data_IF_165457713685
#
_entry.id   IF_165457713685
#
_cell.length_a   1.000
_cell.length_b   1.000
_cell.length_c   1.000
_cell.angle_alpha   90.00
_cell.angle_beta   90.00
_cell.angle_gamma   90.00
#
_symmetry.space_group_name_H-M   'P 1'
#
loop_
_entity.id
_entity.type
_entity.pdbx_description
1 polymer ?
#
# COMPACT_ATOMS: atom_id res chain seq x y z
N UNK A 1 -17.56 -0.75 -19.45
CA UNK A 1 -16.50 -1.11 -19.47
C UNK A 1 -15.38 -1.23 -19.75
N UNK A 2 -14.78 0.04 -20.94
CA UNK A 2 -13.27 0.47 -20.63
C UNK A 2 -12.93 1.52 -19.25
N UNK A 3 -13.96 2.08 -18.53
CA UNK A 3 -13.77 2.61 -16.79
C UNK A 3 -13.62 1.14 -15.69
N UNK A 4 -14.40 0.47 -16.21
CA UNK A 4 -14.14 -0.56 -15.02
C UNK A 4 -12.90 -1.41 -15.48
N UNK A 5 -12.85 -1.55 -16.57
CA UNK A 5 -11.31 -2.49 -16.75
C UNK A 5 -10.19 -1.34 -16.13
N UNK A 6 -10.05 -0.49 -16.28
CA UNK A 6 -9.16 0.65 -15.14
C UNK A 6 -8.98 0.56 -14.02
N UNK A 7 -10.47 0.52 -13.57
CA UNK A 7 -10.62 0.30 -12.04
C UNK A 7 -9.96 -0.61 -11.60
N UNK A 8 -10.11 -2.16 -12.05
CA UNK A 8 -9.87 -3.10 -11.72
C UNK A 8 -8.32 -3.44 -11.83
N UNK A 9 -7.68 -2.78 -13.41
CA UNK A 9 -6.24 -2.92 -13.43
C UNK A 9 -5.51 -1.85 -12.29
N UNK A 10 -6.23 -0.95 -11.68
CA UNK A 10 -5.64 0.05 -10.80
C UNK A 10 -5.93 -0.70 -9.02
N UNK A 11 -6.91 -1.15 -9.20
CA UNK A 11 -7.14 -2.27 -8.19
C UNK A 11 -6.00 -3.10 -8.02
N UNK A 12 -5.68 -3.49 -8.62
CA UNK A 12 -4.80 -4.79 -8.53
C UNK A 12 -3.14 -4.42 -8.35
N UNK A 13 -3.11 -3.50 -9.04
CA UNK A 13 -1.55 -2.59 -8.69
C UNK A 13 -1.51 -1.97 -7.58
N UNK A 14 -2.69 -1.23 -7.10
CA UNK A 14 -2.33 -1.06 -5.64
C UNK A 14 -2.10 -2.41 -4.48
N UNK A 15 -3.32 -2.91 -4.61
CA UNK A 15 -2.56 -4.34 -4.13
C UNK A 15 -0.99 -4.73 -4.32
N UNK A 16 -0.42 -5.22 -5.49
CA UNK A 16 0.74 -5.67 -5.82
C UNK A 16 1.62 -4.64 -4.56
N UNK A 17 1.59 -3.33 -5.17
CA UNK A 17 2.65 -2.13 -4.36
C UNK A 17 2.50 -2.07 -2.96
N UNK A 18 1.09 -1.97 -2.71
CA UNK A 18 1.32 -2.42 -0.93
C UNK A 18 1.33 -3.90 -0.30
N UNK A 19 1.42 -4.54 -0.56
CA UNK A 19 2.55 -6.25 -0.66
C UNK A 19 3.66 -5.45 -0.85
N UNK A 20 4.47 -4.96 -1.76
CA UNK A 20 5.89 -4.70 -1.87
C UNK A 20 6.20 -3.86 -0.60
N UNK A 21 5.34 -3.04 -0.36
CA UNK A 21 5.74 -1.83 0.49
C UNK A 21 5.80 -2.83 2.09
N UNK A 22 4.98 -3.71 2.52
CA UNK A 22 4.91 -4.19 3.14
C UNK A 22 6.40 -5.29 3.68
N UNK A 23 6.53 -5.90 2.27
CA UNK A 23 7.75 -7.16 2.30
C UNK A 23 8.85 -6.25 2.84
N UNK A 24 9.08 -4.92 1.97
CA UNK A 24 10.45 -3.69 2.29
C UNK A 24 10.42 -3.06 4.41
N UNK A 25 9.00 -3.09 4.34
CA UNK A 25 9.09 -2.40 5.87
C UNK A 25 9.69 -3.82 6.64
N UNK A 26 9.06 -4.93 6.50
CA UNK A 26 9.68 -6.71 7.08
C UNK A 26 10.51 -6.59 7.10
N UNK A 27 11.18 -6.77 5.37
CA UNK A 27 13.17 -6.74 5.43
C UNK A 27 13.98 -5.92 6.25
N UNK A 28 12.96 -4.31 6.56
CA UNK A 28 13.88 -3.16 7.39
C UNK A 28 13.78 -3.64 8.37
N UNK A 29 12.89 -4.21 9.41
CA UNK A 29 12.61 -4.13 10.72
C UNK A 29 12.17 -5.10 10.83
N UNK A 30 12.58 -6.82 11.82
CA UNK A 30 12.01 -7.87 11.86
C UNK A 30 10.83 -7.65 13.08
N UNK A 31 10.61 -6.48 13.55
CA UNK A 31 9.49 -6.81 14.98
C UNK A 31 8.30 -5.98 13.72
N UNK A 32 8.43 -6.02 12.72
CA UNK A 32 7.14 -5.54 12.06
C UNK A 32 6.36 -6.81 11.36
N UNK A 33 6.69 -7.50 11.17
CA UNK A 33 5.84 -8.89 10.78
C UNK A 33 5.15 -9.30 12.38
N UNK A 34 5.33 -8.43 13.33
CA UNK A 34 4.50 -9.23 14.38
C UNK A 34 3.17 -8.04 14.80
N UNK A 35 3.59 -6.53 14.45
CA UNK A 35 2.77 -5.36 14.35
C UNK A 35 1.62 -5.49 13.90
N UNK A 36 0.35 -4.87 14.20
CA UNK A 36 -1.13 -5.17 14.14
C UNK A 36 -1.17 -4.53 12.20
N UNK A 37 -2.12 -4.82 11.78
CA UNK A 37 -2.28 -4.75 9.92
C UNK A 37 -2.93 -2.87 10.46
N UNK A 38 -3.39 -2.41 11.41
CA UNK A 38 -3.28 -0.84 11.41
C UNK A 38 -2.12 0.11 11.73
N UNK A 39 -0.63 -0.66 12.12
CA UNK A 39 0.15 0.33 12.52
C UNK A 39 0.74 0.16 10.99
N UNK A 40 1.11 -1.38 10.42
CA UNK A 40 1.28 -1.60 8.64
C UNK A 40 0.97 -0.61 7.93
N UNK A 41 -0.65 -0.54 8.23
CA UNK A 41 -1.05 0.86 7.38
C UNK A 41 -0.52 2.08 7.38
N UNK A 42 -0.38 2.53 8.96
CA UNK A 42 0.36 3.78 8.91
C UNK A 42 1.62 4.02 8.67
N UNK A 43 2.30 2.86 8.79
CA UNK A 43 3.97 2.94 8.15
C UNK A 43 3.36 2.91 6.66
N UNK A 44 2.98 2.72 5.75
CA UNK A 44 2.61 2.37 4.73
C UNK A 44 2.24 3.61 4.18
N UNK A 45 1.23 4.49 5.03
CA UNK A 45 0.44 5.98 4.71
C UNK A 45 1.90 6.69 5.00
N UNK A 46 2.52 7.23 5.81
CA UNK A 46 3.67 7.60 5.72
C UNK A 46 4.77 7.98 4.77
N UNK A 47 5.34 6.43 4.25
CA UNK A 47 5.98 6.37 3.52
C UNK A 47 5.51 6.62 1.83
N UNK A 48 4.43 6.42 1.69
CA UNK A 48 3.43 7.43 0.72
C UNK A 48 3.34 8.83 1.09
N UNK A 49 3.53 9.32 1.60
CA UNK A 49 3.64 10.80 2.15
C UNK A 49 4.80 11.07 1.61
N UNK A 50 5.54 10.58 2.39
CA UNK A 50 6.91 11.25 1.85
C UNK A 50 7.72 10.96 0.63
N UNK A 51 6.86 9.52 0.14
CA UNK A 51 7.55 8.89 -1.15
C UNK A 51 8.78 8.14 -1.24
N UNK A 52 9.19 7.97 -0.34
CA UNK A 52 10.03 6.94 0.00
C UNK A 52 9.79 5.40 -0.88
N UNK A 53 11.03 5.26 -1.66
CA UNK A 53 10.79 3.55 -2.58
C UNK A 53 9.58 3.84 -3.37
N UNK A 54 9.29 4.83 -3.82
CA UNK A 54 7.87 5.38 -4.94
C UNK A 54 8.19 6.01 -5.94
N UNK A 55 8.11 5.58 -7.05
CA UNK A 55 8.33 6.63 -8.36
C UNK A 55 6.55 7.46 -8.27
N UNK A 56 6.56 8.23 -9.28
CA UNK A 56 5.77 9.45 -9.34
C UNK A 56 4.49 8.57 -9.36
N UNK A 57 4.32 7.64 -10.33
CA UNK A 57 3.15 6.83 -10.61
C UNK A 57 2.50 5.68 -9.96
N UNK A 58 3.63 5.48 -9.04
CA UNK A 58 3.15 4.74 -8.14
C UNK A 58 2.53 5.31 -6.72
N UNK A 59 3.32 6.87 -6.31
CA UNK A 59 2.59 7.41 -5.34
C UNK A 59 1.30 8.11 -6.07
N UNK A 60 1.33 8.63 -7.19
CA UNK A 60 -0.12 9.17 -7.78
C UNK A 60 -1.67 7.68 -7.63
N UNK A 61 -0.69 6.59 -7.65
CA UNK A 61 -2.02 5.61 -7.04
C UNK A 61 -2.40 5.32 -5.83
N UNK A 62 -1.06 5.61 -5.07
CA UNK A 62 -1.36 5.43 -3.11
C UNK A 62 -1.95 6.55 -2.94
N UNK A 63 -1.25 8.02 -3.37
CA UNK A 63 -2.04 9.02 -2.79
C UNK A 63 -3.24 9.31 -2.22
N UNK A 64 -4.50 8.74 -3.09
CA UNK A 64 -6.16 8.86 -2.76
C UNK A 64 -6.48 7.94 -2.00
N UNK A 65 -5.60 6.65 -1.41
CA UNK A 65 -5.82 5.79 -0.58
C UNK A 65 -5.80 6.49 1.11
N UNK A 66 -6.75 6.03 2.06
CA UNK A 66 -6.73 6.50 3.20
C UNK A 66 -5.69 5.12 4.44
N UNK A 67 -5.46 5.68 5.49
CA UNK A 67 -4.92 4.66 6.05
C UNK A 67 -6.20 3.24 6.16
N UNK A 68 -7.42 3.53 6.29
CA UNK A 68 -8.36 2.79 6.41
C UNK A 68 -8.49 2.38 5.02
N UNK A 69 -8.52 2.35 3.89
CA UNK A 69 -8.50 1.66 2.92
C UNK A 69 -7.42 1.01 2.82
N UNK A 70 -5.89 1.62 2.82
CA UNK A 70 -5.36 0.75 3.57
C UNK A 70 -5.10 -0.47 4.03
N UNK A 71 -5.55 -0.47 5.29
CA UNK A 71 -5.57 -1.55 6.29
C UNK A 71 -6.72 -2.57 5.82
N UNK A 72 -7.51 -2.21 5.24
CA UNK A 72 -8.74 -2.98 4.43
C UNK A 72 -8.22 -3.87 3.32
N UNK A 73 -7.35 -2.99 2.52
CA UNK A 73 -6.42 -4.07 1.61
C UNK A 73 -5.77 -4.92 1.70
N UNK A 74 -4.89 -4.51 2.82
CA UNK A 74 -4.23 -5.06 3.81
C UNK A 74 -4.68 -6.94 4.49
N UNK A 75 -5.82 -6.68 5.24
CA UNK A 75 -6.87 -7.33 5.43
C UNK A 75 -7.48 -8.88 4.75
N UNK A 76 -7.60 -7.95 3.62
CA UNK A 76 -8.26 -9.09 2.36
C UNK A 76 -7.59 -10.07 1.99
N UNK A 77 -6.27 -10.06 2.43
CA UNK A 77 -5.11 -10.90 2.08
C UNK A 77 -4.90 -12.03 3.16
#
# INVERSE_FOLDING_TARGET
MLQDKRSDLDAEKRKRLLERLMRDLSASDPEFYYRSTSEVAQGIEQRVARGEGLNAEERALLAPLSRRDIQVLLSLH
#
